data_IF_771308924486
#
_entry.id   IF_771308924486
#
_cell.length_a   1.000
_cell.length_b   1.000
_cell.length_c   1.000
_cell.angle_alpha   90.00
_cell.angle_beta   90.00
_cell.angle_gamma   90.00
#
_symmetry.space_group_name_H-M   'P 1'
#
loop_
_entity.id
_entity.type
_entity.pdbx_description
1 polymer ?
#
# COMPACT_ATOMS: atom_id res chain seq x y z
N UNK A 1 3.11 22.34 2.22
CA UNK A 1 3.96 21.51 2.85
C UNK A 1 5.08 21.17 1.27
N UNK A 2 6.08 21.71 1.92
CA UNK A 2 7.36 21.36 0.34
C UNK A 2 7.29 20.18 -0.12
N UNK A 3 8.15 19.67 -1.15
CA UNK A 3 8.28 18.29 -1.82
C UNK A 3 8.33 17.56 -0.64
N UNK A 4 8.52 16.25 -0.96
CA UNK A 4 8.80 14.92 0.00
C UNK A 4 9.84 14.28 -0.66
N UNK A 5 10.38 13.93 -0.06
CA UNK A 5 11.74 12.63 -0.27
C UNK A 5 10.88 11.40 0.02
N UNK A 6 10.43 10.30 -1.17
CA UNK A 6 9.57 9.25 -1.22
C UNK A 6 10.91 7.93 -1.39
N UNK A 7 10.57 6.92 -0.42
CA UNK A 7 11.43 5.69 -0.71
C UNK A 7 10.24 4.78 -0.36
N UNK A 8 10.39 3.67 -1.24
CA UNK A 8 9.31 2.33 -0.79
C UNK A 8 9.93 1.34 -0.88
N UNK A 9 9.53 0.95 -0.04
CA UNK A 9 9.92 -0.75 0.66
C UNK A 9 8.66 -1.72 -0.18
N UNK A 10 9.15 -2.27 -1.35
CA UNK A 10 8.16 -3.38 -2.49
C UNK A 10 8.65 -4.03 -1.71
N UNK A 11 7.49 -5.13 -2.07
CA UNK A 11 7.11 -6.11 -1.40
C UNK A 11 6.34 -7.51 -2.63
N UNK A 12 7.49 -8.03 -3.00
CA UNK A 12 7.03 -9.13 -4.41
C UNK A 12 7.34 -10.43 -3.27
N UNK A 13 6.72 -11.48 -4.40
CA UNK A 13 6.70 -13.42 -4.37
C UNK A 13 8.21 -13.68 -4.20
N UNK A 14 9.01 -13.97 -2.97
CA UNK A 14 10.00 -14.72 -2.66
C UNK A 14 10.39 -16.59 -3.34
N UNK A 15 10.71 -17.07 -2.61
CA UNK A 15 10.82 -18.43 -3.27
C UNK A 15 9.50 -19.14 -2.53
N UNK A 16 8.99 -19.82 -3.37
CA UNK A 16 8.21 -20.67 -3.01
C UNK A 16 8.17 -21.64 -1.94
N UNK A 17 6.81 -22.17 -0.77
CA UNK A 17 7.88 -23.05 0.16
C UNK A 17 6.33 -23.90 -0.01
N UNK A 18 6.39 -25.13 0.15
CA UNK A 18 5.40 -26.07 0.55
C UNK A 18 5.44 -26.94 1.85
N UNK A 19 4.43 -26.82 2.41
CA UNK A 19 4.40 -27.70 3.62
C UNK A 19 3.65 -28.66 3.59
N UNK A 20 3.88 -29.90 3.53
CA UNK A 20 2.53 -31.17 3.76
C UNK A 20 2.54 -31.82 5.34
N UNK A 21 1.55 -31.48 5.47
CA UNK A 21 0.95 -32.36 6.95
C UNK A 21 0.23 -33.51 6.63
N UNK A 22 0.70 -34.78 7.04
CA UNK A 22 0.39 -36.18 7.13
C UNK A 22 -0.77 -35.92 8.67
N UNK A 23 -1.76 -35.57 8.00
CA UNK A 23 -3.22 -35.53 9.14
C UNK A 23 -3.61 -36.91 9.61
N UNK A 24 -4.54 -37.12 10.82
CA UNK A 24 -5.20 -38.30 11.11
C UNK A 24 -6.10 -38.99 10.22
N UNK A 25 -5.66 -40.22 10.08
CA UNK A 25 -6.98 -40.88 8.85
C UNK A 25 -6.53 -40.81 6.98
N UNK A 26 -4.85 -40.40 7.49
CA UNK A 26 -4.46 -40.57 5.82
C UNK A 26 -4.56 -39.00 4.93
N UNK A 27 -5.27 -38.18 5.67
CA UNK A 27 -5.26 -36.83 4.80
C UNK A 27 -4.15 -36.15 4.94
N UNK A 28 -3.99 -36.00 3.55
CA UNK A 28 -2.45 -35.32 3.35
C UNK A 28 -3.04 -33.92 3.19
N UNK A 29 -2.66 -32.82 4.02
CA UNK A 29 -3.18 -31.08 3.92
C UNK A 29 -1.55 -30.75 3.02
N UNK A 30 -1.42 -29.94 1.73
CA UNK A 30 -0.78 -29.55 1.60
C UNK A 30 -0.87 -27.31 1.21
N UNK A 31 -0.07 -27.30 1.77
CA UNK A 31 -0.11 -26.01 1.71
C UNK A 31 1.05 -25.33 1.28
N UNK A 32 0.60 -24.30 0.22
CA UNK A 32 1.89 -23.61 -0.81
C UNK A 32 2.05 -21.79 0.10
N UNK A 33 3.07 -21.39 0.32
CA UNK A 33 3.65 -20.31 0.75
C UNK A 33 4.18 -19.22 -0.61
N UNK A 34 4.50 -18.18 -0.24
CA UNK A 34 5.50 -17.74 -1.03
C UNK A 34 6.56 -16.59 0.34
N UNK A 35 7.65 -16.87 0.37
CA UNK A 35 8.50 -15.96 1.28
C UNK A 35 8.06 -14.40 0.78
N UNK A 36 7.95 -13.34 1.63
CA UNK A 36 8.19 -12.21 0.86
C UNK A 36 9.44 -11.73 0.65
N UNK A 37 9.80 -10.82 -0.62
CA UNK A 37 10.97 -10.11 -0.75
C UNK A 37 10.47 -8.75 -0.33
N UNK A 38 11.45 -8.50 -0.34
CA UNK A 38 11.62 -7.24 0.29
C UNK A 38 12.90 -6.47 -0.36
N UNK A 39 12.53 -5.09 -1.53
CA UNK A 39 13.36 -4.31 -2.02
C UNK A 39 13.02 -2.81 -1.57
N UNK A 40 13.76 -1.85 -1.89
CA UNK A 40 13.63 -0.70 -1.92
C UNK A 40 13.74 -0.06 -3.09
N UNK A 41 12.80 0.80 -3.47
CA UNK A 41 12.92 1.47 -4.22
C UNK A 41 12.99 3.24 -4.25
N UNK A 42 14.37 3.84 -4.62
CA UNK A 42 14.50 5.13 -4.53
C UNK A 42 13.57 6.59 -5.25
N UNK A 43 12.29 6.90 -5.03
CA UNK A 43 11.75 7.54 -5.71
C UNK A 43 12.12 9.05 -5.99
N UNK A 44 13.11 9.12 -5.02
CA UNK A 44 13.70 10.84 -5.23
C UNK A 44 12.53 11.56 -4.93
N UNK A 45 12.83 13.16 -5.10
CA UNK A 45 11.85 14.33 -4.88
C UNK A 45 10.42 14.11 -5.29
N UNK A 46 9.46 13.81 -4.44
CA UNK A 46 7.98 13.69 -5.44
C UNK A 46 6.85 14.54 -4.91
N UNK A 47 6.20 14.60 -4.80
CA UNK A 47 4.69 15.73 -4.34
C UNK A 47 3.79 13.91 -3.90
N UNK A 48 2.54 14.32 -3.03
CA UNK A 48 1.88 13.44 -2.62
C UNK A 48 0.63 12.93 -3.44
N UNK A 49 1.23 12.15 -4.36
CA UNK A 49 0.54 11.62 -5.37
C UNK A 49 0.33 10.20 -5.26
N UNK A 50 -0.96 9.76 -5.86
CA UNK A 50 -0.95 8.27 -6.21
C UNK A 50 0.14 7.25 -6.76
N UNK A 51 1.04 6.05 -6.04
CA UNK A 51 1.76 5.39 -6.58
C UNK A 51 2.10 5.40 -8.11
N UNK A 52 1.22 4.95 -8.66
CA UNK A 52 0.68 4.72 -10.06
C UNK A 52 1.14 5.92 -11.08
N UNK A 53 1.01 7.20 -10.62
CA UNK A 53 1.55 8.22 -10.88
C UNK A 53 2.72 8.83 -10.66
N UNK A 54 3.55 7.75 -9.82
CA UNK A 54 4.79 8.07 -9.60
C UNK A 54 5.90 6.96 -10.47
N UNK A 55 6.61 7.82 -11.72
CA UNK A 55 7.55 6.70 -12.46
C UNK A 55 8.09 5.35 -11.84
N UNK A 56 8.78 6.33 -11.00
CA UNK A 56 9.78 5.20 -10.21
C UNK A 56 9.19 4.15 -9.46
N UNK A 57 7.61 3.99 -8.84
CA UNK A 57 6.97 3.55 -8.50
C UNK A 57 6.22 2.27 -9.17
N UNK A 58 5.03 3.27 -10.00
CA UNK A 58 4.47 2.60 -11.00
C UNK A 58 2.62 1.43 -9.92
N UNK A 59 2.02 1.14 -11.11
CA UNK A 59 1.21 0.42 -10.35
C UNK A 59 0.73 -0.85 -9.63
N UNK A 60 1.46 -1.74 -9.69
CA UNK A 60 2.06 -2.64 -9.72
C UNK A 60 2.90 -3.35 -8.24
N UNK A 61 3.27 -1.64 -7.57
CA UNK A 61 4.30 -1.88 -6.43
C UNK A 61 3.07 -2.27 -4.98
N UNK A 62 3.31 -3.17 -4.28
CA UNK A 62 3.26 -3.46 -2.72
C UNK A 62 3.79 -3.23 -1.59
N UNK A 63 3.33 -2.29 -1.02
CA UNK A 63 4.56 -2.64 0.56
C UNK A 63 3.79 -1.30 1.05
N UNK A 64 5.48 -0.67 1.78
CA UNK A 64 5.53 0.74 2.61
C UNK A 64 6.10 1.85 2.03
N UNK A 65 5.06 2.93 1.85
CA UNK A 65 6.28 4.02 1.39
C UNK A 65 6.04 5.22 2.27
N UNK A 66 8.04 5.43 2.90
CA UNK A 66 8.19 6.45 3.20
C UNK A 66 8.77 7.78 2.81
N UNK A 67 7.63 8.57 3.05
CA UNK A 67 7.94 10.24 2.64
C UNK A 67 7.94 10.87 3.68
N UNK A 68 9.38 11.54 3.42
CA UNK A 68 10.39 12.47 4.26
C UNK A 68 10.38 13.89 4.12
N UNK A 69 10.30 14.58 4.65
CA UNK A 69 10.29 16.21 4.81
C UNK A 69 11.25 16.87 5.85
N UNK A 70 11.12 18.10 5.47
CA UNK A 70 11.99 18.45 6.49
C UNK A 70 11.46 20.40 6.94
N UNK A 71 10.82 20.61 8.03
CA UNK A 71 9.83 22.00 8.14
C UNK A 71 11.02 22.91 8.87
N UNK A 72 11.05 24.01 8.63
CA UNK A 72 11.42 25.19 10.00
C UNK A 72 10.09 25.82 10.58
N UNK A 73 10.26 26.17 11.78
CA UNK A 73 9.39 26.60 12.82
C UNK A 73 10.05 28.05 12.99
N UNK A 74 9.29 28.93 13.65
CA UNK A 74 9.91 29.80 14.10
C UNK A 74 10.17 29.51 15.42
N UNK A 75 11.94 30.68 15.95
CA UNK A 75 12.11 30.83 17.46
C UNK A 75 10.77 30.53 18.41
N UNK A 76 9.81 31.22 18.17
CA UNK A 76 8.57 31.75 19.10
C UNK A 76 7.95 30.48 19.19
N UNK A 77 8.43 29.56 18.29
CA UNK A 77 7.14 28.25 18.40
C UNK A 77 7.50 27.62 19.85
N UNK A 78 5.98 27.40 20.57
CA UNK A 78 6.09 26.41 22.21
C UNK A 78 5.18 25.73 21.70
N UNK A 79 6.06 24.56 22.95
CA UNK A 79 5.18 23.37 22.98
C UNK A 79 3.71 23.35 23.65
N UNK A 80 2.97 22.73 22.64
CA UNK A 80 1.38 23.00 23.15
C UNK A 80 0.74 24.04 21.87
N UNK A 81 1.94 24.70 21.08
CA UNK A 81 1.14 25.23 20.02
C UNK A 81 0.46 24.07 19.25
N UNK A 82 -1.04 24.36 18.90
CA UNK A 82 -1.51 23.36 17.80
C UNK A 82 -0.95 23.49 16.94
N UNK A 83 -0.76 22.24 15.94
CA UNK A 83 -0.27 21.82 14.36
C UNK A 83 -0.84 20.64 14.31
N UNK A 84 -1.58 20.20 13.29
CA UNK A 84 -2.41 19.55 12.17
C UNK A 84 -1.54 19.06 11.22
N UNK A 85 -1.53 17.99 10.90
CA UNK A 85 -0.66 17.33 9.44
C UNK A 85 -2.23 16.56 8.82
N UNK A 86 -2.13 17.39 7.46
CA UNK A 86 -3.70 16.94 6.53
C UNK A 86 -2.70 15.87 5.68
N UNK A 87 -3.30 14.70 5.70
CA UNK A 87 -2.32 13.72 4.77
C UNK A 87 -3.18 13.78 3.26
N UNK A 88 -4.59 14.07 3.80
CA UNK A 88 -5.36 13.76 2.50
C UNK A 88 -5.81 12.29 2.50
N UNK A 89 -6.93 12.29 1.06
CA UNK A 89 -7.01 10.62 1.15
C UNK A 89 -5.96 9.53 0.59
N UNK A 90 -5.83 8.33 1.34
CA UNK A 90 -4.96 7.31 1.40
C UNK A 90 -5.65 5.74 0.80
N UNK A 91 -6.77 6.47 -0.01
CA UNK A 91 -7.55 5.60 -0.90
C UNK A 91 -7.70 4.04 0.24
N UNK A 92 -8.31 4.65 1.39
CA UNK A 92 -8.40 2.84 2.43
C UNK A 92 -6.99 2.48 2.77
N UNK A 93 -6.03 2.61 2.72
CA UNK A 93 -4.31 2.27 3.34
C UNK A 93 -4.45 2.69 4.31
N UNK A 94 -3.60 2.30 5.28
CA UNK A 94 -3.03 2.74 6.56
C UNK A 94 -1.67 3.86 6.59
N UNK A 95 -2.23 4.83 7.26
CA UNK A 95 -0.97 5.92 7.53
C UNK A 95 -0.19 5.79 8.93
N UNK A 96 0.92 6.01 9.00
CA UNK A 96 1.48 6.34 10.43
C UNK A 96 2.54 7.69 10.18
N UNK A 97 2.62 8.38 11.18
CA UNK A 97 3.51 10.06 11.22
C UNK A 97 4.12 10.11 12.16
N UNK A 98 5.22 10.11 12.00
CA UNK A 98 6.55 10.34 13.00
C UNK A 98 7.12 11.87 12.80
N UNK A 99 7.20 12.35 13.84
CA UNK A 99 7.49 13.92 13.86
C UNK A 99 9.51 13.46 15.00
N UNK A 100 10.02 13.99 14.64
CA UNK A 100 11.69 13.40 15.05
C UNK A 100 12.07 12.65 15.90
N UNK A 101 11.43 11.24 15.12
CA UNK A 101 11.45 10.32 15.34
C UNK A 101 10.01 9.47 16.23
N UNK A 102 9.85 10.70 16.90
CA UNK A 102 8.76 10.49 17.74
C UNK A 102 7.26 10.23 16.69
N UNK A 103 6.22 8.74 16.83
CA UNK A 103 5.20 8.45 16.46
C UNK A 103 4.45 9.30 17.11
N UNK A 104 3.29 10.01 16.48
CA UNK A 104 2.33 10.96 16.50
C UNK A 104 1.08 10.15 17.29
N UNK A 105 -0.04 10.65 17.23
CA UNK A 105 -1.19 9.60 17.51
C UNK A 105 -1.77 9.26 16.08
N UNK A 106 -2.50 8.16 16.14
CA UNK A 106 -3.20 7.65 15.22
C UNK A 106 -3.81 8.52 14.70
N UNK A 107 -3.89 8.24 12.56
CA UNK A 107 -4.20 9.23 11.64
C UNK A 107 -5.95 8.36 11.62
N UNK A 108 -6.50 9.63 11.50
CA UNK A 108 -7.92 9.75 11.96
C UNK A 108 -8.56 9.95 10.45
N UNK A 109 -9.01 8.43 9.81
CA UNK A 109 -9.28 8.63 8.35
C UNK A 109 -10.47 9.23 7.75
N UNK A 110 -11.59 9.83 9.14
CA UNK A 110 -12.79 10.80 8.38
C UNK A 110 -12.02 11.82 8.63
N UNK A 111 -11.05 12.48 9.16
CA UNK A 111 -11.19 13.67 9.45
C UNK A 111 -9.37 13.65 8.70
N UNK A 112 -8.64 12.70 8.25
CA UNK A 112 -7.30 13.27 7.50
C UNK A 112 -6.22 13.85 8.16
N UNK A 113 -6.41 14.09 9.33
CA UNK A 113 -5.96 14.60 9.90
C UNK A 113 -4.65 13.63 11.09
N UNK A 114 -4.01 14.16 11.48
CA UNK A 114 -3.09 14.14 12.63
C UNK A 114 -2.23 15.12 13.78
N UNK A 115 -2.37 15.09 14.71
CA UNK A 115 -2.22 15.90 15.77
C UNK A 115 -0.90 15.79 16.04
N UNK A 116 0.09 16.66 15.54
CA UNK A 116 1.36 16.68 15.88
C UNK A 116 2.50 17.98 16.73
N UNK A 117 1.11 18.91 16.68
CA UNK A 117 2.03 19.97 17.66
C UNK A 117 2.97 19.80 18.78
N UNK A 118 2.33 18.85 19.94
CA UNK A 118 3.23 18.26 20.80
C UNK A 118 4.82 17.61 20.31
N UNK A 119 4.62 17.47 19.29
CA UNK A 119 5.91 16.98 19.02
C UNK A 119 6.70 17.32 17.93
N UNK A 120 6.20 19.05 17.92
CA UNK A 120 7.09 19.74 16.87
C UNK A 120 8.22 20.55 17.97
N UNK A 121 9.00 21.44 17.46
CA UNK A 121 9.61 22.41 18.17
C UNK A 121 10.60 23.51 17.26
N UNK A 122 10.73 24.24 18.11
CA UNK A 122 11.35 25.75 17.28
C UNK A 122 12.65 25.31 16.62
N UNK A 123 12.55 25.79 14.83
CA UNK A 123 13.63 25.73 14.56
C UNK A 123 13.42 24.23 13.45
N UNK A 124 14.21 23.68 13.01
CA UNK A 124 14.29 22.31 12.46
C UNK A 124 13.63 21.04 12.47
N UNK A 125 12.55 20.51 11.95
CA UNK A 125 11.37 19.55 12.35
C UNK A 125 11.73 18.35 11.05
N UNK A 126 11.90 17.09 11.51
CA UNK A 126 11.48 16.09 10.66
C UNK A 126 10.65 15.80 10.53
N UNK A 127 9.88 15.23 9.66
CA UNK A 127 8.13 14.45 9.09
C UNK A 127 8.68 13.40 8.37
N UNK A 128 7.86 12.31 9.14
CA UNK A 128 7.96 11.28 8.34
C UNK A 128 6.53 10.76 8.29
N UNK A 129 5.94 10.69 6.94
CA UNK A 129 4.69 9.86 7.06
C UNK A 129 4.72 8.22 6.11
N UNK A 130 4.49 7.05 6.75
CA UNK A 130 4.48 6.05 6.35
C UNK A 130 3.04 6.07 5.67
N UNK A 131 2.67 5.12 4.87
CA UNK A 131 1.89 4.28 3.79
C UNK A 131 1.88 3.03 3.68
N UNK A 132 1.12 2.19 4.48
CA UNK A 132 1.43 1.14 4.44
C UNK A 132 0.34 0.72 2.76
N UNK A 133 0.23 0.35 1.96
CA UNK A 133 -0.34 -0.64 1.15
C UNK A 133 -0.76 -2.11 1.06
N UNK A 134 -2.08 -2.48 0.96
CA UNK A 134 -2.47 -3.99 0.94
C UNK A 134 -1.18 -4.59 -0.20
N UNK A 135 -1.00 -5.89 -0.44
CA UNK A 135 -0.76 -6.88 -0.93
C UNK A 135 -1.11 -6.66 -2.51
N UNK A 136 -2.34 -6.38 -2.82
CA UNK A 136 -3.33 -6.55 -3.94
C UNK A 136 -3.08 -6.00 -5.40
N UNK A 137 -2.14 -5.03 -5.35
CA UNK A 137 -1.26 -4.63 -6.85
C UNK A 137 -0.07 -5.71 -6.77
N UNK A 138 0.57 -6.55 -6.11
CA UNK A 138 1.85 -7.32 -6.53
C UNK A 138 1.28 -8.29 -6.61
N UNK A 139 -0.03 -8.57 -5.82
CA UNK A 139 -0.56 -10.45 -6.46
C UNK A 139 -1.59 -10.49 -8.02
N UNK A 140 -2.10 -9.02 -8.39
CA UNK A 140 -2.57 -9.13 -9.31
C UNK A 140 -1.27 -8.83 -10.62
N UNK A 141 -0.17 -8.32 -10.27
CA UNK A 141 1.05 -8.33 -11.48
C UNK A 141 1.63 -9.62 -10.92
N UNK A 142 1.47 -10.32 -10.29
CA UNK A 142 2.10 -11.66 -10.14
C UNK A 142 0.77 -12.94 -10.47
N UNK A 143 -0.10 -12.33 -11.39
CA UNK A 143 -1.18 -13.29 -11.98
C UNK A 143 -1.91 -14.54 -10.79
N UNK A 144 -1.67 -13.77 -9.45
CA UNK A 144 -2.20 -14.76 -8.28
C UNK A 144 -4.05 -15.24 -8.75
N UNK A 145 -4.30 -14.14 -8.99
CA UNK A 145 -5.66 -14.35 -8.71
C UNK A 145 -6.06 -15.06 -10.04
N UNK A 146 -5.08 -15.18 -11.26
CA UNK A 146 -5.49 -16.12 -12.34
C UNK A 146 -5.17 -17.61 -11.88
N UNK A 147 -4.59 -17.67 -11.44
CA UNK A 147 -3.67 -18.87 -10.76
C UNK A 147 -4.77 -19.88 -9.91
N UNK A 148 -4.82 -19.15 -8.37
CA UNK A 148 -5.61 -19.98 -7.80
C UNK A 148 -7.22 -19.82 -7.39
N UNK A 149 -8.45 -18.90 -8.48
CA UNK A 149 -9.41 -19.42 -8.42
C UNK A 149 -9.61 -19.45 -9.92
N UNK A 150 -10.16 -20.56 -9.85
CA UNK A 150 -10.67 -21.60 -10.94
C UNK A 150 -11.20 -20.93 -11.68
N UNK A 151 -11.46 -20.77 -13.31
CA UNK A 151 -11.77 -19.74 -14.08
C UNK A 151 -13.33 -19.45 -14.04
N UNK A 152 -14.32 -20.41 -13.30
CA UNK A 152 -15.54 -19.96 -12.71
C UNK A 152 -15.92 -19.03 -12.38
N UNK A 153 -14.77 -18.87 -10.94
CA UNK A 153 -15.15 -17.72 -10.31
C UNK A 153 -14.49 -16.43 -10.55
N UNK A 154 -13.18 -16.82 -11.25
CA UNK A 154 -12.38 -15.69 -12.08
C UNK A 154 -13.86 -15.34 -13.02
N UNK A 155 -13.89 -16.12 -13.70
CA UNK A 155 -15.45 -15.56 -14.79
C UNK A 155 -16.25 -14.54 -13.71
N UNK A 156 -16.95 -15.15 -12.86
CA UNK A 156 -18.04 -14.64 -11.92
C UNK A 156 -16.97 -12.85 -11.30
N UNK A 157 -16.20 -12.86 -10.99
CA UNK A 157 -15.54 -12.28 -10.73
C UNK A 157 -15.12 -10.84 -11.40
N UNK A 158 -14.92 -11.18 -12.86
CA UNK A 158 -14.76 -11.06 -13.44
C UNK A 158 -15.68 -10.50 -14.91
N UNK A 159 -16.38 -10.48 -15.00
CA UNK A 159 -17.85 -10.53 -15.95
C UNK A 159 -18.14 -9.42 -15.47
N UNK A 160 -18.38 -8.32 -14.75
CA UNK A 160 -18.44 -7.13 -14.74
C UNK A 160 -17.61 -6.09 -15.26
N UNK A 161 -16.88 -6.36 -16.16
CA UNK A 161 -16.17 -5.92 -16.58
C UNK A 161 -15.89 -6.05 -18.18
N UNK A 162 -16.95 -6.45 -18.51
CA UNK A 162 -16.67 -7.11 -20.12
C UNK A 162 -18.32 -7.63 -20.83
N UNK A 163 -18.48 -6.70 -21.87
CA UNK A 163 -19.88 -7.48 -22.80
C UNK A 163 -19.20 -8.96 -23.37
N UNK A 164 -18.25 -9.46 -23.88
CA UNK A 164 -17.49 -10.28 -24.35
C UNK A 164 -18.49 -11.41 -24.27
N UNK A 165 -18.37 -12.15 -23.21
CA UNK A 165 -18.68 -13.30 -22.82
C UNK A 165 -20.70 -14.09 -23.15
N UNK A 166 -20.92 -12.65 -23.59
CA UNK A 166 -22.42 -12.61 -23.58
C UNK A 166 -22.82 -13.00 -25.53
N UNK A 167 -22.24 -12.22 -26.05
CA UNK A 167 -21.46 -12.59 -27.48
C UNK A 167 -21.47 -14.04 -28.35
N UNK A 168 -20.62 -14.52 -27.49
CA UNK A 168 -20.25 -15.74 -27.81
C UNK A 168 -20.98 -17.09 -27.31
N UNK A 169 -21.82 -16.80 -26.68
CA UNK A 169 -22.80 -18.05 -26.02
C UNK A 169 -24.38 -17.44 -27.21
N UNK A 170 -24.78 -16.27 -27.39
CA UNK A 170 -25.90 -16.05 -28.55
C UNK A 170 -25.28 -16.28 -29.89
N UNK A 171 -23.89 -16.43 -30.28
CA UNK A 171 -23.26 -17.14 -31.60
C UNK A 171 -23.02 -19.03 -31.93
N UNK A 172 -23.21 -19.13 -30.44
CA UNK A 172 -23.27 -20.43 -30.40
C UNK A 172 -24.64 -21.52 -30.54
N UNK A 173 -25.53 -20.71 -30.52
CA UNK A 173 -26.68 -21.29 -30.25
C UNK A 173 -27.52 -21.26 -31.42
N UNK A 174 -27.24 -20.30 -32.47
CA UNK A 174 -27.99 -20.73 -33.62
C UNK A 174 -27.29 -21.08 -34.90
N UNK A 175 -26.72 -21.95 -34.74
CA UNK A 175 -26.58 -22.96 -35.89
C UNK A 175 -27.20 -24.49 -35.62
#
# INVERSE_FOLDING_TARGET
LPRWNLQVESWTAGEKREISEERRAGIVTREVYYETKKTMIDAGETELIPWKDIPAVGKEVSGIGYYRTVIELPEEWREGDGARLCIGSTNGETAAVYVNGRKAPAYNINRRTVEIGNLLRAGRNELVVEVSSSLNNCLKAGGYYDTTFPNTVARMMGANNGNGAMEEAMAAGMS
#
